data_IF_588482424982
#
_entry.id   IF_588482424982
#
_cell.length_a   1.000
_cell.length_b   1.000
_cell.length_c   1.000
_cell.angle_alpha   90.00
_cell.angle_beta   90.00
_cell.angle_gamma   90.00
#
_symmetry.space_group_name_H-M   'P 1'
#
loop_
_entity.id
_entity.type
_entity.pdbx_description
1 polymer ?
#
# COMPACT_ATOMS: atom_id res chain seq x y z
N UNK A 1 14.80 -8.08 -17.80
CA UNK A 1 13.35 -6.83 -17.67
C UNK A 1 13.91 -5.31 -17.96
N UNK A 2 13.08 -5.13 -19.08
CA UNK A 2 12.97 -3.70 -19.64
C UNK A 2 12.79 -3.17 -19.04
N UNK A 3 12.94 -2.95 -17.36
CA UNK A 3 12.41 -1.02 -16.91
C UNK A 3 12.43 -0.36 -17.54
N UNK A 4 11.88 0.63 -18.44
CA UNK A 4 11.83 1.96 -19.24
C UNK A 4 12.55 2.51 -17.80
N UNK A 5 13.26 3.90 -18.25
CA UNK A 5 13.34 4.49 -17.10
C UNK A 5 12.25 5.62 -17.39
N UNK A 6 11.58 5.46 -16.09
CA UNK A 6 10.83 6.39 -15.80
C UNK A 6 11.41 8.15 -15.39
N UNK A 7 10.49 8.77 -16.13
CA UNK A 7 11.09 10.17 -16.26
C UNK A 7 10.10 10.94 -14.99
N UNK A 8 8.74 10.21 -14.52
CA UNK A 8 8.15 11.09 -13.76
C UNK A 8 6.46 10.29 -13.37
N UNK A 9 6.30 10.71 -11.87
CA UNK A 9 5.37 9.59 -11.45
C UNK A 9 4.06 10.91 -11.40
N UNK A 10 2.87 10.60 -11.48
CA UNK A 10 2.09 11.91 -11.01
C UNK A 10 0.25 10.95 -11.35
N UNK A 11 -0.84 11.46 -10.18
CA UNK A 11 -1.84 11.18 -10.43
C UNK A 11 -2.37 9.84 -8.91
N UNK A 12 -3.05 9.39 -8.76
CA UNK A 12 -3.35 8.84 -7.47
C UNK A 12 -4.84 8.17 -8.39
N UNK A 13 -5.25 6.98 -8.47
CA UNK A 13 -6.58 6.66 -9.41
C UNK A 13 -6.75 5.31 -9.17
N UNK A 14 -8.30 4.77 -8.65
CA UNK A 14 -8.93 3.92 -8.79
C UNK A 14 -8.09 2.68 -7.31
N UNK A 15 -8.69 3.77 -6.12
CA UNK A 15 -7.88 3.05 -5.01
C UNK A 15 -9.24 2.09 -4.27
N UNK A 16 -8.29 0.68 -3.63
CA UNK A 16 -9.54 0.37 -3.13
C UNK A 16 -8.78 -0.62 -2.36
N UNK A 17 -9.79 -1.21 -1.65
CA UNK A 17 -8.93 -1.97 -0.01
C UNK A 17 -9.33 -3.05 -0.26
N UNK A 18 -8.70 -4.47 0.22
CA UNK A 18 -8.75 -5.35 0.37
C UNK A 18 -8.50 -6.21 1.92
N UNK A 19 -9.91 -6.04 2.87
CA UNK A 19 -9.69 -6.20 4.06
C UNK A 19 -9.11 -7.78 4.14
N UNK A 20 -8.42 -7.95 5.45
CA UNK A 20 -7.90 -9.05 5.52
C UNK A 20 -8.88 -10.13 6.63
N UNK A 21 -9.51 -10.95 6.24
CA UNK A 21 -10.09 -12.07 6.87
C UNK A 21 -8.81 -12.77 7.56
N UNK A 22 -8.53 -13.59 8.69
CA UNK A 22 -7.78 -14.11 9.29
C UNK A 22 -6.46 -14.49 8.63
N UNK A 23 -6.48 -15.16 7.41
CA UNK A 23 -5.43 -15.40 6.64
C UNK A 23 -5.28 -14.79 5.35
N UNK A 24 -6.85 -14.61 4.81
CA UNK A 24 -6.45 -14.31 3.60
C UNK A 24 -6.96 -13.03 3.23
N UNK A 25 -6.56 -12.26 2.26
CA UNK A 25 -7.03 -10.55 1.66
C UNK A 25 -8.67 -11.49 0.86
N UNK A 26 -9.67 -10.70 0.99
CA UNK A 26 -10.79 -10.55 0.30
C UNK A 26 -10.79 -10.34 -0.89
N UNK A 27 -11.62 -10.55 -1.73
CA UNK A 27 -11.35 -11.13 -3.08
C UNK A 27 -12.94 -10.49 -3.62
N UNK A 28 -12.47 -10.17 -4.92
CA UNK A 28 -14.33 -9.93 -5.74
C UNK A 28 -14.92 -9.05 -5.38
N UNK A 29 -16.08 -8.86 -5.06
CA UNK A 29 -17.07 -8.03 -4.33
C UNK A 29 -16.68 -7.48 -3.43
N UNK A 30 -15.80 -8.21 -1.99
CA UNK A 30 -15.46 -7.54 -1.01
C UNK A 30 -14.23 -7.07 -1.20
N UNK A 31 -13.80 -6.38 -2.35
CA UNK A 31 -12.41 -5.52 -2.27
C UNK A 31 -13.65 -4.28 -2.19
N UNK A 32 -13.05 -3.08 -1.41
CA UNK A 32 -13.99 -1.73 -1.07
C UNK A 32 -13.43 -0.64 -2.25
N UNK A 33 -14.15 -0.01 -3.09
CA UNK A 33 -13.47 0.79 -3.40
C UNK A 33 -13.50 1.96 -3.22
N UNK A 34 -12.39 2.89 -3.01
CA UNK A 34 -12.07 4.06 -2.55
C UNK A 34 -12.20 5.55 -3.31
N UNK A 35 -13.26 5.65 -3.17
CA UNK A 35 -14.00 6.99 -4.22
C UNK A 35 -13.22 8.60 -4.32
N UNK A 36 -13.13 8.68 -2.99
CA UNK A 36 -12.48 9.75 -3.10
C UNK A 36 -11.25 10.17 -2.28
N UNK A 37 -10.22 9.18 -2.94
CA UNK A 37 -8.69 9.19 -2.58
C UNK A 37 -8.15 10.12 -3.81
N UNK A 38 -7.40 11.12 -2.87
CA UNK A 38 -6.87 12.22 -3.47
C UNK A 38 -5.68 12.41 -3.61
N UNK A 39 -4.70 11.61 -2.72
CA UNK A 39 -3.29 11.30 -2.12
C UNK A 39 -2.81 10.30 -1.52
N UNK A 40 -2.20 9.32 -2.01
CA UNK A 40 -1.33 8.70 -0.86
C UNK A 40 0.47 9.17 -1.19
N UNK A 41 0.75 8.93 0.22
CA UNK A 41 2.19 9.54 0.64
C UNK A 41 2.69 8.42 1.66
N UNK A 42 4.13 7.78 1.15
CA UNK A 42 4.94 6.95 1.61
C UNK A 42 5.61 7.31 2.19
N UNK A 43 6.14 7.20 3.44
CA UNK A 43 7.72 7.47 4.18
C UNK A 43 7.95 6.10 4.66
N UNK A 44 9.58 5.71 4.43
CA UNK A 44 9.73 4.58 4.52
C UNK A 44 10.45 4.73 5.67
N UNK A 45 10.42 3.43 6.28
CA UNK A 45 11.00 3.31 7.80
C UNK A 45 12.32 2.32 8.60
N UNK A 46 13.22 2.54 7.44
CA UNK A 46 14.20 2.14 7.70
C UNK A 46 15.39 2.77 7.86
N UNK A 47 15.57 2.25 9.38
CA UNK A 47 16.76 2.56 10.36
C UNK A 47 17.68 1.62 10.01
N UNK A 48 19.27 2.29 10.48
CA UNK A 48 20.30 1.32 10.84
C UNK A 48 20.28 1.12 11.87
N UNK A 49 21.16 -0.13 12.69
CA UNK A 49 21.44 -0.33 13.72
C UNK A 49 22.83 -0.54 13.63
N UNK A 50 23.74 0.26 14.43
CA UNK A 50 25.19 0.38 14.23
C UNK A 50 25.50 -0.19 15.28
N UNK A 51 26.51 -0.90 15.91
CA UNK A 51 27.26 -0.82 16.55
C UNK A 51 28.85 -0.86 16.68
N UNK A 52 29.57 -0.35 18.01
CA UNK A 52 30.68 0.41 17.56
C UNK A 52 31.48 -0.36 18.76
N UNK A 53 32.81 -0.66 18.72
CA UNK A 53 33.99 -0.82 20.06
C UNK A 53 35.20 0.22 19.33
N UNK A 54 35.75 0.21 20.58
CA UNK A 54 37.25 0.93 20.43
C UNK A 54 36.69 2.31 19.50
N UNK A 55 35.57 3.20 19.62
CA UNK A 55 35.22 4.14 18.53
C UNK A 55 35.73 4.03 17.43
N UNK A 56 35.66 2.37 16.84
CA UNK A 56 35.10 2.30 15.54
C UNK A 56 33.66 1.38 15.18
N UNK A 57 33.25 2.16 13.51
CA UNK A 57 31.73 0.96 13.59
C UNK A 57 32.55 -0.04 13.17
N UNK A 58 31.97 -0.97 14.13
CA UNK A 58 32.12 -2.75 13.95
C UNK A 58 30.96 -2.63 12.41
N UNK A 59 30.24 -2.53 12.67
CA UNK A 59 28.66 -3.22 11.65
C UNK A 59 27.88 -2.18 11.60
N UNK A 60 27.13 -2.24 10.64
CA UNK A 60 26.00 -1.89 10.26
C UNK A 60 24.75 -2.30 9.99
N UNK A 61 23.54 -2.32 10.06
CA UNK A 61 22.69 -3.40 9.55
C UNK A 61 21.33 -2.74 9.60
N UNK A 62 20.29 -3.03 8.05
CA UNK A 62 19.84 -2.37 7.87
C UNK A 62 18.22 -2.68 8.73
N UNK A 63 17.87 -2.59 9.41
CA UNK A 63 16.23 -2.38 10.09
C UNK A 63 15.42 -1.89 9.63
N UNK A 64 14.44 -2.49 8.49
CA UNK A 64 13.53 -2.34 7.57
C UNK A 64 11.82 -2.53 8.09
N UNK A 65 11.34 -1.83 8.42
CA UNK A 65 10.23 -1.38 9.63
C UNK A 65 9.15 -1.44 8.26
N UNK A 66 9.46 -1.24 7.05
CA UNK A 66 8.02 -1.17 6.02
C UNK A 66 7.77 0.11 6.23
N UNK A 67 6.64 0.57 5.96
CA UNK A 67 6.00 2.32 5.73
C UNK A 67 5.31 3.11 6.54
N UNK A 68 5.37 3.93 7.25
CA UNK A 68 3.89 5.06 7.20
C UNK A 68 3.56 5.20 6.21
N UNK A 69 2.32 5.56 6.10
CA UNK A 69 1.71 6.11 4.92
C UNK A 69 0.44 7.30 5.45
N UNK A 70 0.36 8.14 4.12
CA UNK A 70 -0.89 9.08 4.75
C UNK A 70 -1.86 9.13 3.44
N UNK A 71 -2.93 8.28 3.60
CA UNK A 71 -4.08 8.18 2.44
C UNK A 71 -5.15 10.09 2.30
N UNK A 72 -4.97 10.57 1.76
CA UNK A 72 -5.69 11.82 1.30
C UNK A 72 -7.01 11.88 0.87
N UNK A 73 -8.06 11.94 1.57
CA UNK A 73 -9.44 12.05 0.64
C UNK A 73 -10.14 13.13 0.65
N UNK A 74 -11.31 13.57 -0.21
CA UNK A 74 -11.94 14.77 -0.27
C UNK A 74 -13.38 14.64 1.10
N UNK A 75 -13.34 13.11 0.84
CA UNK A 75 -14.49 13.23 1.62
C UNK A 75 -14.44 12.17 2.78
N UNK A 76 -14.78 11.45 3.93
CA UNK A 76 -14.53 10.12 4.86
C UNK A 76 -15.71 8.94 4.05
N UNK A 77 -14.80 7.89 3.76
CA UNK A 77 -15.20 6.91 3.24
C UNK A 77 -15.71 5.94 4.63
N UNK A 78 -16.89 6.10 4.10
CA UNK A 78 -18.19 5.33 5.67
C UNK A 78 -17.45 3.44 5.16
N UNK A 79 -17.30 2.85 4.27
CA UNK A 79 -17.20 1.50 4.22
C UNK A 79 -15.68 1.25 4.82
N UNK A 80 -14.68 2.25 4.71
CA UNK A 80 -13.56 1.67 5.05
C UNK A 80 -13.75 2.33 6.42
N UNK A 81 -14.23 3.24 7.00
CA UNK A 81 -14.37 3.77 8.57
C UNK A 81 -14.92 1.93 9.43
N UNK A 82 -16.20 1.70 8.52
CA UNK A 82 -16.82 0.40 9.23
C UNK A 82 -15.89 -0.45 9.33
N UNK A 83 -14.88 -0.63 7.94
CA UNK A 83 -14.29 -2.17 8.41
C UNK A 83 -13.28 -1.94 9.35
N UNK A 84 -12.74 -0.68 9.52
CA UNK A 84 -11.74 0.20 10.05
C UNK A 84 -12.50 0.01 11.95
N UNK A 85 -13.22 -0.23 11.86
CA UNK A 85 -13.72 -0.74 13.20
C UNK A 85 -13.94 0.19 14.35
N UNK A 86 -13.71 1.90 13.93
CA UNK A 86 -14.47 2.92 14.59
C UNK A 86 -15.21 3.55 14.10
N UNK A 87 -15.97 3.16 13.22
CA UNK A 87 -17.20 4.27 12.76
C UNK A 87 -18.22 2.11 12.82
N UNK A 88 -19.16 3.31 13.59
CA UNK A 88 -20.71 1.85 13.84
C UNK A 88 -22.25 3.11 13.01
N UNK A 89 -22.62 1.58 12.92
CA UNK A 89 -24.51 2.35 12.29
C UNK A 89 -25.06 2.40 13.14
N UNK A 90 -25.65 4.11 13.53
CA UNK A 90 -26.65 4.55 14.06
C UNK A 90 -27.71 4.51 13.95
N UNK A 91 -28.85 4.64 14.45
CA UNK A 91 -30.12 4.45 13.84
C UNK A 91 -30.65 6.06 13.33
N UNK A 92 -29.99 6.72 13.52
CA UNK A 92 -30.17 8.26 11.70
C UNK A 92 -28.32 8.46 11.57
N UNK A 93 -27.68 7.94 11.61
CA UNK A 93 -26.11 8.04 10.70
C UNK A 93 -25.52 7.11 11.36
N UNK A 94 -24.22 7.71 10.30
CA UNK A 94 -22.60 7.00 11.41
C UNK A 94 -22.42 7.36 12.90
N UNK A 95 -22.01 6.73 13.38
CA UNK A 95 -21.12 7.30 15.42
C UNK A 95 -19.94 6.82 14.69
N UNK A 96 -18.94 7.77 15.23
CA UNK A 96 -17.61 7.78 15.26
C UNK A 96 -17.23 7.26 16.34
N UNK A 97 -16.67 6.24 16.93
CA UNK A 97 -15.93 5.80 17.91
C UNK A 97 -14.52 5.49 18.44
N UNK A 98 -14.29 4.75 18.98
CA UNK A 98 -12.89 4.56 19.68
C UNK A 98 -12.42 3.73 18.75
N UNK A 99 -11.10 3.55 18.61
CA UNK A 99 -10.66 2.39 17.36
C UNK A 99 -10.23 1.12 18.60
N UNK A 100 -10.64 0.16 18.50
CA UNK A 100 -10.38 -0.76 19.63
C UNK A 100 -9.47 -2.03 18.95
N UNK A 101 -9.10 -2.03 17.68
CA UNK A 101 -8.26 -2.65 16.82
C UNK A 101 -8.08 -2.59 15.58
N UNK A 102 -6.82 -2.49 14.74
CA UNK A 102 -6.36 -1.93 13.64
C UNK A 102 -6.85 -2.88 12.41
N UNK A 103 -7.82 -2.42 11.80
CA UNK A 103 -8.36 -3.34 10.74
C UNK A 103 -6.93 -3.40 9.39
N UNK A 104 -6.58 -5.02 9.04
CA UNK A 104 -5.53 -5.13 8.15
C UNK A 104 -5.81 -5.61 6.68
N UNK A 105 -5.50 -5.60 5.91
CA UNK A 105 -5.98 -5.42 4.93
C UNK A 105 -4.66 -5.04 3.29
N UNK A 106 -5.45 -5.31 2.09
CA UNK A 106 -4.15 -4.54 1.30
C UNK A 106 -4.82 -3.28 0.71
N UNK A 107 -4.02 -2.50 0.35
CA UNK A 107 -4.18 -1.07 -0.55
C UNK A 107 -3.75 -1.28 -2.14
N UNK A 108 -5.07 -1.57 -3.12
CA UNK A 108 -4.33 -1.14 -4.32
C UNK A 108 -5.15 0.21 -4.47
N UNK A 109 -4.10 0.47 -5.61
CA UNK A 109 -4.10 1.26 -6.05
C UNK A 109 -3.20 2.01 -7.82
N UNK A 110 -3.62 2.88 -8.74
CA UNK A 110 -3.15 2.87 -10.03
C UNK A 110 -2.29 5.05 -10.05
N UNK A 111 -1.11 4.81 -10.87
CA UNK A 111 -0.56 6.06 -11.06
C UNK A 111 -0.29 6.11 -12.15
N UNK A 112 0.23 7.36 -12.89
CA UNK A 112 0.63 7.28 -14.14
C UNK A 112 2.17 7.46 -14.25
N UNK A 113 2.93 6.81 -14.96
CA UNK A 113 4.27 6.71 -15.31
C UNK A 113 4.64 7.43 -16.44
N UNK A 114 5.56 8.78 -16.77
CA UNK A 114 5.89 9.21 -18.15
C UNK A 114 7.15 8.59 -18.16
N UNK A 115 7.58 7.97 -19.26
CA UNK A 115 8.94 7.50 -20.13
C UNK A 115 9.66 9.10 -20.33
N UNK A 116 11.44 8.74 -20.66
CA UNK A 116 11.76 10.05 -20.98
C UNK A 116 11.24 10.29 -22.44
N UNK A 117 10.79 9.48 -23.48
CA UNK A 117 10.08 10.12 -24.38
C UNK A 117 8.25 10.77 -24.42
N UNK A 118 7.87 11.07 -23.35
CA UNK A 118 6.87 11.85 -22.64
C UNK A 118 5.57 11.03 -23.06
N UNK A 119 5.73 9.22 -23.25
CA UNK A 119 4.55 8.66 -23.46
C UNK A 119 4.24 7.95 -22.15
N UNK A 120 2.86 8.09 -21.79
CA UNK A 120 2.59 7.94 -20.42
C UNK A 120 2.08 6.30 -20.08
N UNK A 121 2.40 5.48 -19.26
CA UNK A 121 1.31 4.41 -19.15
C UNK A 121 1.34 3.97 -17.67
N UNK A 122 -0.01 3.28 -17.81
CA UNK A 122 -0.59 3.38 -16.39
C UNK A 122 0.37 2.21 -15.57
N UNK A 123 0.53 2.33 -14.21
CA UNK A 123 1.16 1.15 -12.96
C UNK A 123 -0.34 1.00 -12.24
N UNK A 124 -0.21 -0.09 -11.54
CA UNK A 124 -0.98 -0.62 -11.06
C UNK A 124 -0.11 -0.91 -9.97
N UNK A 125 -0.39 -1.25 -8.51
CA UNK A 125 0.48 -1.08 -7.11
C UNK A 125 -1.06 -2.21 -6.25
N UNK A 126 -0.26 -3.18 -5.30
CA UNK A 126 -0.34 -3.47 -4.55
C UNK A 126 0.15 -3.11 -2.81
N UNK A 127 -0.13 -2.60 -1.68
CA UNK A 127 0.77 -2.55 -0.59
C UNK A 127 -0.39 -3.63 0.47
N UNK A 128 0.79 -4.44 0.99
CA UNK A 128 0.64 -5.58 2.20
C UNK A 128 0.63 -5.28 2.80
N UNK A 129 -0.78 -5.94 4.05
CA UNK A 129 -0.58 -5.98 5.51
C UNK A 129 -0.52 -4.39 5.79
N UNK A 130 -1.52 -3.62 5.21
CA UNK A 130 -2.00 -2.07 5.48
C UNK A 130 -2.63 -2.33 6.76
N UNK A 131 -2.76 -1.41 7.40
CA UNK A 131 -3.06 -1.09 9.01
C UNK A 131 -3.97 0.19 8.77
N UNK A 132 -4.96 0.54 9.02
CA UNK A 132 -5.72 2.05 8.53
C UNK A 132 -5.91 2.36 10.29
N UNK A 133 -5.67 2.98 10.33
CA UNK A 133 -6.03 4.01 11.44
C UNK A 133 -7.06 5.12 11.51
N UNK A 134 -7.26 5.87 12.17
CA UNK A 134 -8.64 6.48 12.35
C UNK A 134 -8.37 7.83 12.04
N UNK A 135 -9.15 7.76 10.96
CA UNK A 135 -9.21 9.28 9.99
C UNK A 135 -9.49 10.18 10.61
N UNK A 136 -8.88 11.68 10.35
CA UNK A 136 -9.06 12.22 10.43
C UNK A 136 -9.26 13.86 9.92
N UNK A 137 -10.53 14.62 10.22
CA UNK A 137 -10.94 16.05 9.29
C UNK A 137 -10.21 17.11 9.39
N UNK A 138 -10.66 17.47 8.41
CA UNK A 138 -10.20 19.20 8.43
C UNK A 138 -11.13 20.06 7.96
N UNK A 139 -11.49 20.42 8.43
CA UNK A 139 -12.67 21.91 8.08
C UNK A 139 -12.25 23.07 8.59
N UNK A 140 -12.87 23.57 6.77
CA UNK A 140 -12.23 25.19 6.80
C UNK A 140 -13.92 25.93 6.35
N UNK A 141 -13.64 27.04 6.95
CA UNK A 141 -14.79 28.38 6.71
C UNK A 141 -15.12 28.87 5.31
N UNK A 142 -15.47 28.55 4.54
CA UNK A 142 -15.61 29.74 2.70
C UNK A 142 -15.17 31.02 3.40
N UNK A 143 -14.58 31.70 2.89
CA UNK A 143 -14.04 33.04 3.07
C UNK A 143 -15.03 33.82 1.71
N UNK A 144 -13.96 34.14 0.61
CA UNK A 144 -13.87 34.90 -0.47
C UNK A 144 -14.60 33.50 -1.51
N UNK A 145 -13.68 32.54 -1.22
CA UNK A 145 -13.85 31.37 -2.35
C UNK A 145 -14.47 29.84 -1.51
N UNK A 146 -14.59 29.11 -2.51
CA UNK A 146 -15.06 28.07 -1.54
C UNK A 146 -13.89 26.90 -0.82
N UNK A 147 -13.53 26.70 0.23
CA UNK A 147 -12.72 26.15 1.02
C UNK A 147 -13.42 24.38 1.30
N UNK A 148 -12.34 23.93 0.24
CA UNK A 148 -12.73 21.81 0.26
C UNK A 148 -12.03 21.34 1.83
N UNK A 149 -12.78 21.17 2.53
CA UNK A 149 -11.77 20.14 3.17
C UNK A 149 -11.07 18.95 3.30
N UNK A 150 -10.55 18.24 3.87
CA UNK A 150 -9.64 16.97 3.92
C UNK A 150 -9.95 16.08 4.58
N UNK A 151 -9.72 15.02 4.56
CA UNK A 151 -9.99 14.04 5.35
C UNK A 151 -8.51 13.33 5.14
N UNK A 152 -8.05 12.86 6.32
CA UNK A 152 -6.95 11.98 6.49
C UNK A 152 -6.73 10.88 6.87
N UNK A 153 -6.38 9.32 6.06
CA UNK A 153 -5.98 8.19 7.18
C UNK A 153 -4.58 7.55 7.23
N UNK A 154 -4.47 7.63 8.71
CA UNK A 154 -3.12 7.05 8.74
C UNK A 154 -2.65 5.63 8.06
N UNK A 155 -1.73 4.96 7.74
CA UNK A 155 -1.38 3.83 7.33
C UNK A 155 -0.02 3.24 7.74
N UNK A 156 -0.54 2.14 8.29
CA UNK A 156 0.98 1.98 8.26
C UNK A 156 1.32 0.33 7.18
N UNK A 157 1.98 0.33 6.67
CA UNK A 157 2.50 -1.27 5.74
C UNK A 157 4.03 -1.83 6.44
N UNK A 158 3.27 -3.59 6.91
CA UNK A 158 4.41 -4.38 7.61
C UNK A 158 4.48 -5.49 6.21
N UNK A 159 3.52 -5.51 5.07
CA UNK A 159 4.30 -6.19 4.10
C UNK A 159 3.80 -7.21 4.53
N UNK A 160 3.85 -8.37 3.46
CA UNK A 160 3.80 -10.29 3.34
C UNK A 160 4.65 -10.89 2.87
N UNK A 161 5.32 -12.08 3.37
CA UNK A 161 6.20 -12.59 2.98
C UNK A 161 6.61 -12.89 1.50
N UNK A 162 7.75 -12.61 1.00
CA UNK A 162 7.98 -13.01 -0.52
C UNK A 162 7.83 -14.58 -0.79
N UNK A 163 7.32 -15.08 -1.32
CA UNK A 163 7.55 -16.78 -1.69
C UNK A 163 7.98 -16.93 -3.15
N UNK A 164 8.41 -18.15 -2.86
CA UNK A 164 9.25 -18.89 -4.31
C UNK A 164 8.16 -18.95 -5.00
N UNK A 165 8.74 -19.37 -6.36
CA UNK A 165 7.96 -19.06 -7.50
C UNK A 165 7.01 -20.26 -8.17
N UNK A 166 7.02 -21.34 -7.07
CA UNK A 166 5.74 -22.07 -6.89
C UNK A 166 4.77 -22.13 -5.99
N UNK A 167 5.41 -20.66 -5.05
CA UNK A 167 4.11 -20.34 -4.18
C UNK A 167 4.13 -21.21 -2.63
N UNK A 168 5.16 -22.05 -2.64
CA UNK A 168 5.04 -23.42 -1.80
C UNK A 168 5.63 -22.41 -0.19
N UNK A 169 6.22 -21.50 -0.36
CA UNK A 169 7.17 -21.63 0.90
C UNK A 169 7.87 -20.10 0.62
N UNK A 170 8.07 -19.57 1.79
CA UNK A 170 9.15 -18.24 1.80
C UNK A 170 10.45 -18.20 1.06
N UNK A 171 10.47 -17.47 0.09
CA UNK A 171 11.92 -17.36 -0.30
C UNK A 171 12.97 -17.03 0.52
N UNK A 172 13.82 -17.56 0.40
CA UNK A 172 15.18 -17.68 1.43
C UNK A 172 16.16 -16.60 -0.08
N UNK A 173 16.85 -15.95 0.69
CA UNK A 173 17.84 -15.09 -0.65
C UNK A 173 18.89 -15.68 -0.75
N UNK A 174 20.16 -15.28 -1.61
CA UNK A 174 21.27 -16.17 -1.30
C UNK A 174 22.08 -15.72 0.07
N UNK A 175 21.59 -14.81 0.92
CA UNK A 175 22.49 -15.03 1.82
C UNK A 175 21.32 -15.41 3.24
N UNK A 176 20.06 -16.20 2.92
CA UNK A 176 20.20 -17.12 3.68
C UNK A 176 18.74 -16.26 4.33
N UNK A 177 18.91 -15.59 3.71
CA UNK A 177 17.69 -14.33 4.69
C UNK A 177 15.98 -14.25 3.72
N UNK A 178 15.09 -14.35 5.12
CA UNK A 178 13.35 -14.30 4.31
C UNK A 178 13.41 -13.11 3.75
N UNK A 179 12.14 -12.73 3.22
CA UNK A 179 12.63 -11.50 2.36
C UNK A 179 11.03 -10.82 2.19
N UNK A 180 10.98 -9.50 2.76
CA UNK A 180 9.30 -9.15 2.81
C UNK A 180 8.78 -8.39 1.60
N UNK A 181 7.87 -8.35 1.02
CA UNK A 181 7.10 -7.26 -0.25
C UNK A 181 6.34 -6.99 0.94
N UNK A 182 6.64 -5.21 0.39
CA UNK A 182 5.48 -4.07 1.57
C UNK A 182 4.73 -3.43 -0.10
N UNK A 183 5.38 -4.20 -1.58
CA UNK A 183 4.64 -3.42 -2.03
C UNK A 183 4.82 -4.43 -3.55
N UNK A 184 3.97 -4.56 -4.24
CA UNK A 184 3.86 -4.87 -5.56
C UNK A 184 3.32 -4.41 -6.66
N UNK A 185 4.01 -4.04 -7.90
CA UNK A 185 3.95 -3.18 -9.19
C UNK A 185 4.03 -3.94 -10.64
N UNK A 186 2.77 -3.86 -11.27
CA UNK A 186 3.09 -4.10 -12.45
C UNK A 186 2.95 -3.35 -13.36
N UNK A 187 3.57 -3.36 -14.48
CA UNK A 187 3.39 -2.55 -15.57
C UNK A 187 2.78 -2.80 -16.93
N UNK A 188 2.50 -2.42 -17.32
CA UNK A 188 1.87 -2.67 -19.32
C UNK A 188 2.73 -3.91 -19.33
N UNK A 189 2.40 -4.71 -19.98
CA UNK A 189 3.27 -6.08 -20.69
C UNK A 189 4.14 -6.86 -19.95
N UNK A 190 3.85 -6.68 -18.56
CA UNK A 190 3.77 -7.66 -17.59
C UNK A 190 3.11 -8.72 -17.47
N UNK A 191 3.04 -10.07 -17.08
CA UNK A 191 1.98 -11.19 -17.05
C UNK A 191 1.43 -11.00 -15.86
N UNK A 192 -0.74 -11.08 -16.37
CA UNK A 192 -1.52 -11.00 -15.36
C UNK A 192 -1.60 -9.59 -15.12
N UNK A 193 -0.66 -8.28 -15.88
CA UNK A 193 -1.59 -6.74 -15.71
C UNK A 193 -2.84 -6.42 -16.46
N UNK A 194 -3.58 -7.42 -17.04
CA UNK A 194 -5.08 -6.33 -16.81
C UNK A 194 -5.52 -7.15 -15.85
N UNK A 195 -5.21 -7.97 -15.13
CA UNK A 195 -6.12 -8.43 -13.77
C UNK A 195 -5.67 -8.44 -12.79
N UNK A 196 -4.35 -7.29 -12.43
CA UNK A 196 -3.69 -7.16 -11.43
C UNK A 196 -4.33 -6.46 -10.15
N UNK A 197 -5.27 -5.90 -10.56
CA UNK A 197 -6.50 -5.24 -9.60
C UNK A 197 -7.23 -6.34 -9.21
N UNK A 198 -7.99 -6.83 -9.96
CA UNK A 198 -9.10 -7.77 -9.41
C UNK A 198 -8.66 -8.74 -8.11
N UNK A 199 -7.79 -9.25 -7.87
CA UNK A 199 -7.39 -9.81 -6.27
C UNK A 199 -5.99 -9.35 -5.63
N UNK A 200 -5.62 -9.79 -4.79
CA UNK A 200 -4.35 -9.43 -3.80
C UNK A 200 -3.58 -10.25 -4.42
N UNK A 201 -2.06 -10.16 -5.17
CA UNK A 201 -1.52 -11.46 -5.96
C UNK A 201 -0.64 -11.80 -4.56
N UNK A 202 -0.36 -12.93 -4.64
CA UNK A 202 0.60 -13.78 -3.86
C UNK A 202 2.29 -13.24 -4.66
N UNK A 203 2.68 -12.31 -3.65
CA UNK A 203 3.64 -12.09 -3.65
C UNK A 203 5.22 -12.90 -4.59
N UNK A 204 5.79 -13.26 -5.10
CA UNK A 204 6.35 -14.33 -5.87
C UNK A 204 7.85 -13.61 -6.49
N UNK A 205 8.55 -14.41 -6.54
CA UNK A 205 10.24 -14.59 -7.07
C UNK A 205 9.52 -14.76 -8.31
N UNK A 206 10.05 -14.56 -9.33
CA UNK A 206 10.16 -14.91 -10.99
C UNK A 206 10.71 -16.30 -11.17
N UNK A 207 9.97 -17.64 -11.81
CA UNK A 207 10.76 -18.75 -12.18
C UNK A 207 12.14 -18.35 -12.61
N UNK A 208 12.93 -19.42 -12.31
CA UNK A 208 15.06 -18.97 -13.19
C UNK A 208 14.30 -19.12 -14.81
N UNK A 209 14.84 -18.61 -15.54
CA UNK A 209 14.80 -18.47 -16.67
C UNK A 209 15.44 -19.97 -17.12
N UNK A 210 15.14 -20.49 -18.05
CA UNK A 210 15.63 -21.49 -18.68
C UNK A 210 16.48 -21.39 -19.53
N UNK A 211 16.92 -19.86 -19.54
CA UNK A 211 18.16 -20.14 -20.24
C UNK A 211 19.47 -19.65 -19.66
N UNK A 212 20.21 -20.26 -19.23
CA UNK A 212 21.27 -20.37 -17.93
C UNK A 212 22.46 -20.97 -18.88
#
# INVERSE_FOLDING_TARGET
MKHNKAAAYHGVEHVKFAPRVEEAYAAGEKILPLLYAKSLNLSSLLEAVEQYADDHLLFRVPNDKGYDAEMGTTAPDTALELVAGYALEGAGGIISANQVDYARGALYYEFKERDGNGKVSMVKCWLYNVEVGKGSPTHTTDESSVAFGTYTYPLRIYGDAVMSSDGAKPYIDDRGMPRTAFLYTARVGDEGYDTFGDAVPVPKVAAPSADG
#
